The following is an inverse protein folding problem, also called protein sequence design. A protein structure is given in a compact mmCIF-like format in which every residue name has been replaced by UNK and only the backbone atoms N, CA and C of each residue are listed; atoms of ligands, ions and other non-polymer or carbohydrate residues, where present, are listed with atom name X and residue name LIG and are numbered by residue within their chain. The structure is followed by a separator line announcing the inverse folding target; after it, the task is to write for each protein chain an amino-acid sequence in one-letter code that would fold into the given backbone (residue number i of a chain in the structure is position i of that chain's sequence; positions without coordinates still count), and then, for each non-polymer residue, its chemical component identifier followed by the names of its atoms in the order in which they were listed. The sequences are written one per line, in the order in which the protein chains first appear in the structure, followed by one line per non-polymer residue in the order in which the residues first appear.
data_IF_845041705557
#
_entry.id   IF_845041705557
#
_cell.length_a   1.000
_cell.length_b   1.000
_cell.length_c   1.000
_cell.angle_alpha   90.00
_cell.angle_beta   90.00
_cell.angle_gamma   90.00
#
_symmetry.space_group_name_H-M   'P 1'
#
loop_
_entity.id
_entity.type
_entity.pdbx_description
1 polymer ?
#
# COMPACT_ATOMS: atom_id res chain seq x y z
N UNK A 1 6.89 63.01 15.04
CA UNK A 1 7.28 62.04 15.96
C UNK A 1 6.19 61.15 15.70
N UNK A 2 6.54 60.06 14.99
CA UNK A 2 5.42 58.80 14.42
C UNK A 2 6.19 57.63 15.43
N UNK A 3 5.42 56.59 16.15
CA UNK A 3 5.12 55.66 15.76
C UNK A 3 3.81 54.73 16.46
N UNK A 4 3.10 54.55 15.65
CA UNK A 4 2.73 53.58 16.27
C UNK A 4 2.33 52.12 16.21
N UNK A 5 2.90 51.00 16.52
CA UNK A 5 3.25 49.72 16.33
C UNK A 5 1.48 49.10 16.55
N UNK A 6 1.05 48.79 15.04
CA UNK A 6 0.73 47.75 14.83
C UNK A 6 0.84 46.78 14.13
N UNK A 7 1.16 45.37 15.44
CA UNK A 7 1.38 44.06 14.66
C UNK A 7 0.07 43.86 13.74
N UNK A 8 0.97 43.26 12.58
CA UNK A 8 0.06 42.92 12.00
C UNK A 8 -0.02 40.91 11.81
N UNK A 9 -0.67 40.36 12.15
CA UNK A 9 -0.62 38.69 12.18
C UNK A 9 -0.03 38.27 11.17
N UNK A 10 0.51 37.31 10.89
CA UNK A 10 1.23 36.73 10.09
C UNK A 10 -0.01 35.26 10.29
N UNK A 11 -0.91 35.20 9.03
CA UNK A 11 -1.50 33.74 8.59
C UNK A 11 -0.74 32.95 7.92
N UNK A 12 0.20 31.89 8.65
CA UNK A 12 0.49 30.55 8.35
C UNK A 12 -0.39 29.94 7.77
N UNK A 13 -0.98 30.03 6.69
CA UNK A 13 -1.43 29.02 5.80
C UNK A 13 -1.02 27.85 5.71
N UNK A 14 -0.85 27.13 6.78
CA UNK A 14 -0.60 25.16 6.99
C UNK A 14 -1.10 25.14 5.52
N UNK A 15 -0.12 24.82 4.32
CA UNK A 15 -0.80 23.62 3.34
C UNK A 15 -0.44 22.22 3.67
N UNK A 16 -1.64 21.94 4.21
CA UNK A 16 -1.34 20.38 4.64
C UNK A 16 -1.37 19.78 2.85
N UNK A 17 -0.53 19.90 2.27
CA UNK A 17 0.16 18.67 1.31
C UNK A 17 -0.28 17.55 2.04
N UNK A 18 -1.78 16.72 1.80
CA UNK A 18 -2.04 15.61 1.88
C UNK A 18 -1.23 15.05 1.00
N UNK A 19 -0.33 13.96 1.74
CA UNK A 19 0.74 12.79 0.72
C UNK A 19 -0.33 11.84 0.20
N UNK A 20 -1.00 12.19 -0.92
CA UNK A 20 -1.33 11.04 -2.07
C UNK A 20 -0.20 10.06 -1.71
N UNK A 21 -0.82 8.84 -1.30
CA UNK A 21 -0.01 7.79 -1.28
C UNK A 21 0.07 7.45 -2.33
N UNK A 22 1.52 7.80 -3.20
CA UNK A 22 1.99 6.84 -4.44
C UNK A 22 2.92 5.84 -3.54
N UNK A 23 2.19 4.37 -4.02
CA UNK A 23 2.88 3.47 -3.56
C UNK A 23 4.18 3.32 -4.55
N UNK A 24 5.59 3.55 -3.91
CA UNK A 24 6.91 3.90 -4.24
C UNK A 24 7.35 2.25 -3.98
N UNK A 25 8.51 2.28 -4.73
CA UNK A 25 9.75 0.85 -5.00
C UNK A 25 9.87 1.02 -3.32
N UNK A 26 9.85 1.86 -2.27
CA UNK A 26 10.22 1.68 -0.81
C UNK A 26 9.07 1.46 -0.19
N UNK A 27 7.64 0.94 -0.46
CA UNK A 27 6.62 0.85 0.27
C UNK A 27 6.86 -0.63 1.11
N UNK A 28 6.78 -0.76 2.07
CA UNK A 28 6.82 -1.84 2.80
C UNK A 28 5.53 -3.25 2.39
N UNK A 29 6.58 -4.30 1.95
CA UNK A 29 5.78 -5.27 1.14
C UNK A 29 4.11 -6.05 1.48
N UNK A 30 3.88 -5.74 2.87
CA UNK A 30 3.04 -5.85 3.81
C UNK A 30 1.90 -5.09 3.53
N UNK A 31 1.73 -3.24 3.33
CA UNK A 31 1.20 -2.71 2.63
C UNK A 31 0.92 -2.10 1.21
N UNK A 32 1.85 -2.89 0.32
CA UNK A 32 1.68 -3.15 -0.93
C UNK A 32 0.51 -4.45 -1.02
N UNK A 33 0.91 -6.02 -0.11
CA UNK A 33 0.22 -6.52 -0.07
C UNK A 33 -0.94 -6.31 0.17
N UNK A 34 -1.53 -5.86 1.12
CA UNK A 34 -2.60 -5.34 1.53
C UNK A 34 -3.68 -4.21 0.92
N UNK A 35 -2.95 -3.24 -0.08
CA UNK A 35 -3.54 -2.89 -0.99
C UNK A 35 -4.10 -3.58 -2.44
N UNK A 36 -3.37 -4.80 -2.32
CA UNK A 36 -3.16 -5.12 -3.65
C UNK A 36 -4.91 -6.46 -2.96
N UNK A 37 -4.72 -6.81 -2.05
CA UNK A 37 -5.93 -7.43 -1.18
C UNK A 37 -6.91 -6.78 -1.54
N UNK A 38 -7.18 -5.45 -1.29
CA UNK A 38 -8.46 -4.09 -1.30
C UNK A 38 -8.74 -4.11 -2.47
N UNK A 39 -7.30 -3.84 -3.50
CA UNK A 39 -8.19 -3.64 -4.96
C UNK A 39 -8.89 -4.68 -5.51
N UNK A 40 -8.54 -6.18 -5.57
CA UNK A 40 -9.26 -7.32 -6.07
C UNK A 40 -10.40 -7.73 -5.14
N UNK A 41 -10.64 -7.26 -3.79
CA UNK A 41 -11.78 -7.62 -3.11
C UNK A 41 -13.02 -6.28 -3.07
N UNK A 42 -12.22 -4.69 -3.33
CA UNK A 42 -13.25 -3.84 -3.94
C UNK A 42 -13.68 -3.93 -5.18
N UNK A 43 -13.28 -4.86 -6.72
CA UNK A 43 -13.49 -4.94 -7.92
C UNK A 43 -13.08 -3.54 -8.20
N UNK A 44 -12.57 -2.66 -7.74
CA UNK A 44 -13.02 -1.21 -8.58
C UNK A 44 -11.92 -0.98 -9.59
N UNK A 45 -12.33 -0.10 -10.82
CA UNK A 45 -11.48 0.12 -11.58
C UNK A 45 -10.23 0.76 -11.32
N UNK A 46 -10.49 1.54 -9.85
CA UNK A 46 -9.67 2.62 -9.41
C UNK A 46 -9.79 2.82 -8.76
N UNK A 47 -8.61 2.90 -7.66
CA UNK A 47 -9.10 3.10 -6.00
C UNK A 47 -7.69 4.29 -5.83
N UNK A 48 -8.26 5.02 -5.39
CA UNK A 48 -7.70 6.52 -4.80
C UNK A 48 -7.25 6.04 -3.30
N UNK A 49 -5.82 6.28 -2.78
CA UNK A 49 -5.26 6.11 -1.97
C UNK A 49 -5.31 7.50 -1.35
N UNK A 50 -6.22 7.70 0.17
CA UNK A 50 -6.40 8.64 0.89
C UNK A 50 -5.93 8.67 2.24
N UNK A 51 -5.12 7.79 2.34
CA UNK A 51 -4.80 7.62 4.16
C UNK A 51 -4.15 5.86 4.31
N UNK A 52 -2.72 5.67 5.53
CA UNK A 52 -3.14 4.59 6.15
C UNK A 52 -2.11 5.03 7.12
N UNK A 53 -2.28 4.29 8.01
CA UNK A 53 -1.62 3.72 9.20
C UNK A 53 -1.29 2.62 9.81
N UNK A 54 0.05 2.42 10.46
CA UNK A 54 0.18 0.90 10.69
C UNK A 54 0.40 0.91 12.12
N UNK A 55 -0.23 0.12 12.98
CA UNK A 55 -0.28 -0.51 14.54
C UNK A 55 0.32 -1.41 14.51
N UNK A 56 0.68 -1.35 16.28
CA UNK A 56 1.60 -2.35 16.41
C UNK A 56 1.25 -3.08 17.75
N UNK A 57 0.33 -4.27 18.01
CA UNK A 57 0.33 -5.10 19.09
C UNK A 57 1.39 -6.11 19.73
N UNK A 58 2.21 -5.79 20.22
CA UNK A 58 3.40 -6.42 20.35
C UNK A 58 3.35 -7.18 21.30
N UNK A 59 3.61 -8.63 21.60
CA UNK A 59 4.21 -9.59 20.51
C UNK A 59 3.24 -9.54 19.78
N UNK A 60 1.85 -9.75 19.23
CA UNK A 60 1.18 -10.43 18.74
C UNK A 60 0.33 -9.98 17.52
N UNK A 61 0.63 -9.03 17.10
CA UNK A 61 0.48 -8.79 15.42
C UNK A 61 0.45 -7.00 15.07
N UNK A 62 0.69 -6.67 13.86
CA UNK A 62 0.53 -5.85 13.20
C UNK A 62 -0.47 -5.74 12.82
N UNK A 63 -1.31 -4.23 12.61
CA UNK A 63 -2.26 -3.88 11.85
C UNK A 63 -1.64 -2.67 10.48
N UNK A 64 -2.04 -2.86 9.19
CA UNK A 64 -1.86 -2.29 8.04
C UNK A 64 -3.30 -1.82 8.24
N UNK A 65 -3.39 -0.66 8.79
CA UNK A 65 -5.15 -0.05 8.31
C UNK A 65 -4.88 1.44 7.09
N UNK A 66 -5.76 1.07 5.98
CA UNK A 66 -6.04 1.88 4.49
C UNK A 66 -7.00 2.30 4.42
N UNK A 67 -7.39 3.88 3.96
CA UNK A 67 -8.06 4.53 3.64
C UNK A 67 -7.89 4.64 2.23
N UNK A 68 -9.44 4.80 1.37
CA UNK A 68 -9.32 5.38 -0.10
C UNK A 68 -10.54 5.47 -0.55
N UNK A 69 -10.53 6.27 -1.71
CA UNK A 69 -11.86 6.38 -2.16
C UNK A 69 -12.35 5.46 -3.48
N UNK A 70 -13.47 5.05 -3.95
CA UNK A 70 -13.57 4.54 -5.54
C UNK A 70 -14.41 5.06 -6.07
N UNK A 71 -14.22 5.22 -7.55
CA UNK A 71 -15.49 5.75 -8.37
C UNK A 71 -16.43 4.64 -8.27
N UNK A 72 -18.15 5.60 -8.10
CA UNK A 72 -19.15 4.39 -8.82
C UNK A 72 -19.74 4.45 -10.03
N UNK A 73 -20.19 3.61 -10.28
CA UNK A 73 -21.03 3.91 -11.47
C UNK A 73 -21.42 4.81 -12.13
N UNK A 74 -21.83 5.96 -11.14
CA UNK A 74 -22.71 6.88 -11.80
C UNK A 74 -21.58 8.26 -11.77
N UNK A 75 -20.02 7.84 -11.40
CA UNK A 75 -19.34 9.22 -11.01
C UNK A 75 -19.37 9.76 -9.68
N UNK A 76 -20.15 9.49 -8.78
CA UNK A 76 -19.63 9.66 -7.42
C UNK A 76 -18.76 8.56 -7.14
N UNK A 77 -17.93 9.23 -5.87
CA UNK A 77 -16.96 8.58 -5.07
C UNK A 77 -17.47 7.86 -3.50
N UNK A 78 -16.87 7.00 -3.54
CA UNK A 78 -17.32 6.34 -2.49
C UNK A 78 -15.85 5.67 -1.31
N UNK A 79 -16.55 6.00 -0.20
CA UNK A 79 -14.78 5.79 0.43
C UNK A 79 -15.26 4.80 1.04
N UNK A 80 -13.93 4.35 1.69
CA UNK A 80 -13.84 3.09 2.29
C UNK A 80 -12.30 3.11 2.94
N UNK A 81 -12.39 1.65 4.10
CA UNK A 81 -11.36 1.44 4.68
C UNK A 81 -11.21 0.10 4.60
N UNK A 82 -9.68 0.01 5.05
CA UNK A 82 -9.49 -1.89 4.91
C UNK A 82 -8.30 -1.99 6.04
N UNK A 83 -8.26 -3.26 6.89
CA UNK A 83 -7.05 -3.59 7.77
C UNK A 83 -6.33 -5.09 7.44
N UNK A 84 -5.42 -4.88 7.05
CA UNK A 84 -4.59 -6.52 7.19
C UNK A 84 -3.96 -6.73 8.45
N UNK A 85 -3.60 -7.43 8.85
CA UNK A 85 -3.75 -8.15 10.00
C UNK A 85 -2.60 -9.17 10.23
N UNK A 86 -1.21 -8.74 10.50
CA UNK A 86 0.05 -9.97 10.30
C UNK A 86 0.39 -10.14 11.78
N UNK A 87 0.76 -11.95 11.76
CA UNK A 87 1.33 -11.84 12.73
C UNK A 87 2.74 -11.44 13.14
N UNK A 88 3.03 -11.16 14.79
CA UNK A 88 4.55 -11.39 14.72
C UNK A 88 5.55 -12.75 14.90
N UNK A 89 6.57 -12.49 13.82
CA UNK A 89 7.51 -13.85 13.49
C UNK A 89 8.65 -13.78 13.80
N UNK A 90 8.86 -12.65 14.18
CA UNK A 90 10.58 -12.29 14.43
C UNK A 90 10.69 -13.33 15.76
N UNK A 91 12.17 -13.75 15.96
CA UNK A 91 12.82 -14.05 17.25
C UNK A 91 13.02 -13.27 18.39
N UNK A 92 13.70 -12.45 17.66
CA UNK A 92 14.38 -11.45 18.63
C UNK A 92 14.10 -10.19 18.52
N UNK A 93 13.98 -9.35 19.32
CA UNK A 93 13.81 -7.94 18.64
C UNK A 93 15.42 -7.33 18.82
N UNK A 94 15.41 -7.16 17.07
CA UNK A 94 16.87 -6.56 16.89
C UNK A 94 16.79 -5.18 16.80
N UNK A 95 17.71 -4.76 16.45
CA UNK A 95 18.42 -2.69 15.66
C UNK A 95 17.20 -2.30 14.56
N UNK A 96 16.95 -3.75 13.81
CA UNK A 96 16.52 -3.54 12.38
C UNK A 96 14.62 -4.26 12.62
N UNK A 97 14.20 -4.64 13.66
CA UNK A 97 12.52 -4.43 14.41
C UNK A 97 12.48 -3.27 15.00
N UNK A 98 13.24 -2.53 15.76
CA UNK A 98 13.29 -0.86 16.21
C UNK A 98 13.18 -0.09 14.89
N UNK A 99 13.89 -0.26 14.29
CA UNK A 99 13.81 0.98 12.87
C UNK A 99 12.82 0.58 11.71
N UNK A 100 12.78 -0.63 11.97
CA UNK A 100 10.93 -1.25 11.16
C UNK A 100 10.33 -2.46 11.53
N UNK A 101 9.06 -2.02 12.47
CA UNK A 101 8.53 -2.33 13.34
C UNK A 101 7.56 -3.46 12.50
N UNK A 102 7.60 -3.53 10.85
CA UNK A 102 6.97 -4.57 10.54
C UNK A 102 7.52 -5.55 9.94
N UNK A 103 8.65 -5.38 9.84
CA UNK A 103 9.87 -6.41 9.43
C UNK A 103 9.66 -7.39 10.30
N UNK A 104 9.20 -7.13 11.58
CA UNK A 104 8.90 -8.12 12.80
C UNK A 104 7.93 -9.45 12.50
N UNK A 105 7.05 -8.71 10.89
CA UNK A 105 5.90 -9.73 10.98
C UNK A 105 5.97 -10.06 10.17
N UNK A 106 4.37 -11.10 9.93
CA UNK A 106 4.57 -11.77 8.58
C UNK A 106 4.00 -11.03 7.20
N UNK A 107 4.42 -11.53 6.43
CA UNK A 107 3.93 -10.61 4.91
C UNK A 107 2.42 -10.82 4.30
N UNK A 108 2.44 -12.12 4.82
CA UNK A 108 0.52 -12.69 4.67
C UNK A 108 -0.02 -12.32 5.44
N UNK A 109 -1.65 -11.50 5.57
CA UNK A 109 -2.15 -11.34 6.38
C UNK A 109 -3.01 -12.47 7.10
N UNK A 110 -3.17 -13.00 8.55
CA UNK A 110 -3.98 -14.16 8.68
C UNK A 110 -5.32 -13.34 8.97
N UNK A 111 -5.51 -12.38 8.95
CA UNK A 111 -6.86 -11.33 8.73
C UNK A 111 -6.71 -10.12 8.21
N UNK A 112 -8.51 -10.22 7.28
CA UNK A 112 -8.62 -8.88 7.16
C UNK A 112 -9.88 -8.21 7.37
N UNK A 113 -10.06 -6.54 7.50
CA UNK A 113 -11.34 -6.24 7.53
C UNK A 113 -11.33 -5.09 6.51
N UNK A 114 -12.93 -5.34 5.70
CA UNK A 114 -13.01 -4.23 4.95
C UNK A 114 -14.12 -3.97 4.93
N UNK A 115 -14.54 -2.58 4.97
CA UNK A 115 -15.65 -1.33 5.63
C UNK A 115 -16.07 -2.29 6.69
N UNK A 116 -15.02 -2.59 7.76
CA UNK A 116 -15.37 -2.63 9.06
C UNK A 116 -15.50 -3.89 9.13
N UNK A 117 -16.13 -4.96 8.38
CA UNK A 117 -16.27 -6.93 8.35
C UNK A 117 -15.28 -7.08 7.73
N UNK A 118 -15.25 -8.34 8.66
CA UNK A 118 -13.92 -9.37 8.95
C UNK A 118 -14.55 -10.04 7.94
N UNK A 119 -13.44 -10.37 6.87
CA UNK A 119 -13.82 -11.42 5.94
C UNK A 119 -13.57 -12.71 5.45
N UNK A 120 -14.68 -14.04 6.19
CA UNK A 120 -14.63 -15.29 6.05
C UNK A 120 -13.19 -15.70 5.88
N UNK A 121 -12.76 -16.71 6.45
CA UNK A 121 -11.06 -17.25 6.50
C UNK A 121 -11.15 -17.84 5.13
N UNK A 122 -12.16 -18.47 4.54
CA UNK A 122 -12.17 -19.04 2.93
C UNK A 122 -11.62 -17.91 1.74
N UNK A 123 -12.32 -17.03 2.45
CA UNK A 123 -12.79 -15.71 1.30
C UNK A 123 -11.11 -15.11 1.18
N UNK A 124 -10.52 -14.91 2.78
CA UNK A 124 -9.22 -14.29 2.52
C UNK A 124 -8.46 -15.65 1.95
N UNK A 125 -8.45 -16.68 2.56
CA UNK A 125 -7.54 -17.85 1.65
C UNK A 125 -7.43 -17.70 0.18
N UNK A 126 -8.47 -17.60 -1.08
CA UNK A 126 -8.92 -17.23 -2.03
C UNK A 126 -8.31 -16.17 -2.37
N UNK A 127 -8.55 -14.87 -1.69
CA UNK A 127 -7.97 -13.54 -1.97
C UNK A 127 -6.37 -13.44 -1.96
N UNK A 128 -5.50 -14.22 -1.11
CA UNK A 128 -4.18 -14.29 -0.89
C UNK A 128 -3.72 -14.78 -2.16
N UNK A 129 -4.21 -16.52 -2.33
CA UNK A 129 -3.71 -17.10 -3.52
C UNK A 129 -3.97 -16.44 -4.70
N UNK A 130 -5.36 -15.38 -5.22
CA UNK A 130 -4.91 -14.74 -6.51
C UNK A 130 -3.84 -13.68 -5.95
N UNK A 131 -3.52 -12.83 -4.92
CA UNK A 131 -2.88 -11.92 -5.26
C UNK A 131 -1.01 -12.03 -4.93
N UNK A 132 -0.71 -13.27 -4.46
CA UNK A 132 0.49 -13.91 -4.88
C UNK A 132 0.85 -14.33 -6.22
N UNK A 133 -0.29 -15.29 -6.84
CA UNK A 133 -0.33 -15.30 -8.06
C UNK A 133 0.14 -14.33 -9.25
N UNK A 134 -1.21 -12.89 -9.13
CA UNK A 134 -0.83 -11.89 -9.37
C UNK A 134 0.72 -11.18 -9.32
N UNK A 135 1.29 -11.27 -8.30
CA UNK A 135 2.71 -10.86 -7.77
C UNK A 135 3.33 -11.74 -8.76
N UNK A 136 3.37 -13.07 -9.18
CA UNK A 136 4.50 -13.85 -9.54
C UNK A 136 4.52 -13.63 -11.19
N UNK A 137 3.07 -13.66 -11.58
CA UNK A 137 2.94 -13.27 -12.91
C UNK A 137 3.41 -11.85 -13.56
N UNK A 138 3.40 -10.62 -12.40
CA UNK A 138 4.04 -9.76 -13.13
C UNK A 138 5.58 -9.72 -12.61
N UNK A 139 6.13 -10.70 -11.78
CA UNK A 139 7.58 -10.79 -12.15
C UNK A 139 8.02 -11.61 -13.75
N UNK A 140 7.08 -12.63 -13.94
CA UNK A 140 7.21 -13.07 -14.95
C UNK A 140 7.26 -12.41 -16.18
N UNK A 141 6.57 -12.10 -16.14
CA UNK A 141 5.79 -10.97 -17.75
C UNK A 141 6.73 -10.02 -17.54
N UNK A 142 7.21 -9.36 -16.61
CA UNK A 142 8.75 -8.10 -16.37
C UNK A 142 9.83 -8.91 -16.94
N UNK A 143 10.41 -10.53 -16.78
CA UNK A 143 11.14 -10.95 -17.56
C UNK A 143 11.34 -11.02 -18.96
N UNK A 144 10.00 -11.48 -19.41
CA UNK A 144 9.73 -11.76 -20.63
C UNK A 144 9.81 -10.37 -21.58
N UNK A 145 9.67 -9.49 -20.98
CA UNK A 145 9.69 -8.22 -21.74
C UNK A 145 11.09 -7.80 -22.02
N UNK A 146 11.94 -7.54 -20.57
CA UNK A 146 13.42 -7.44 -20.92
C UNK A 146 14.17 -8.33 -22.04
N UNK A 147 13.87 -10.14 -22.31
CA UNK A 147 14.40 -10.38 -23.12
C UNK A 147 13.59 -10.50 -24.65
N UNK A 148 12.47 -10.02 -24.68
CA UNK A 148 12.07 -9.30 -25.66
C UNK A 148 12.76 -8.37 -26.45
N UNK A 149 12.66 -7.35 -25.26
CA UNK A 149 13.80 -5.41 -25.90
C UNK A 149 14.72 -5.85 -26.02
N UNK A 150 15.50 -6.85 -25.45
CA UNK A 150 17.05 -7.40 -25.45
C UNK A 150 17.51 -8.19 -27.50
N UNK A 151 16.19 -8.82 -27.48
CA UNK A 151 16.50 -9.22 -28.95
C UNK A 151 16.22 -8.55 -29.59
N UNK A 152 15.06 -8.00 -29.42
CA UNK A 152 15.13 -6.61 -30.81
C UNK A 152 15.89 -5.93 -30.60
N UNK A 153 16.96 -5.49 -29.49
CA UNK A 153 17.73 -4.55 -29.48
C UNK A 153 19.02 -5.41 -30.41
N UNK A 154 19.44 -6.70 -30.41
CA UNK A 154 20.50 -7.34 -31.46
C UNK A 154 20.14 -7.18 -32.80
N UNK A 155 18.92 -7.77 -32.47
CA UNK A 155 18.59 -7.44 -34.09
C UNK A 155 18.50 -6.43 -34.81
N UNK A 156 18.44 -5.05 -34.22
CA UNK A 156 18.78 -3.81 -34.73
C UNK A 156 20.18 -3.23 -34.92
N UNK A 157 21.30 -3.95 -34.28
CA UNK A 157 22.51 -3.67 -33.88
C UNK A 157 22.83 -4.66 -35.18
N UNK A 158 22.83 -5.38 -35.34
CA UNK A 158 23.11 -6.76 -36.34
C UNK A 158 23.36 -6.19 -38.48
N UNK A 159 22.17 -5.38 -38.42
CA UNK A 159 21.94 -4.87 -39.52
C UNK A 159 22.60 -3.87 -40.16
N UNK A 160 23.66 -3.01 -39.74
CA UNK A 160 24.62 -2.56 -39.92
C UNK A 160 25.82 -2.88 -39.90
#
# INVERSE_FOLDING_TARGET
MQEKTVARVALLGTAMIALAGCSGPTEDVRVTFCKGLTESLTGARSIEWTGGENTFKRPEYAVTGLAFAVEDGNGGKRTGRSACYYAYEALDDTAQTLADPLSAHATLPFAMSLDGRMLPDAELVAARIAEQKRHGMAIVNALGKEASDLAEQVRAGIGQ
#
